data_IF_012308860119
#
_entry.id   IF_012308860119
#
_cell.length_a   1.000
_cell.length_b   1.000
_cell.length_c   1.000
_cell.angle_alpha   90.00
_cell.angle_beta   90.00
_cell.angle_gamma   90.00
#
_symmetry.space_group_name_H-M   'P 1'
#
loop_
_entity.id
_entity.type
_entity.pdbx_description
1 polymer ?
#
# COMPACT_ATOMS: atom_id res chain seq x y z
N UNK A 1 -50.22 18.81 5.15
CA UNK A 1 -48.84 19.93 5.23
C UNK A 1 -48.05 19.42 4.36
N UNK A 2 -48.16 20.46 3.14
CA UNK A 2 -47.45 20.67 1.61
C UNK A 2 -46.62 21.41 2.23
N UNK A 3 -44.94 21.17 1.87
CA UNK A 3 -44.09 21.42 1.92
C UNK A 3 -43.70 22.67 0.80
N UNK A 4 -44.03 23.64 0.87
CA UNK A 4 -43.70 24.46 -0.36
C UNK A 4 -42.17 24.81 -0.69
N UNK A 5 -41.97 24.08 -2.11
CA UNK A 5 -40.20 23.57 -2.94
C UNK A 5 -40.27 24.89 -3.41
N UNK A 6 -40.67 26.40 -2.84
CA UNK A 6 -39.50 27.87 -3.48
C UNK A 6 -38.76 28.58 -2.58
N UNK A 7 -38.12 27.69 -1.95
CA UNK A 7 -37.03 28.39 -0.60
C UNK A 7 -36.46 29.31 -1.43
N UNK A 8 -35.74 29.06 -2.84
CA UNK A 8 -34.98 29.50 -3.38
C UNK A 8 -34.74 29.91 -4.82
N UNK A 9 -35.97 30.23 -5.14
CA UNK A 9 -35.90 30.18 -6.78
C UNK A 9 -35.61 31.72 -7.33
N UNK A 10 -34.97 32.84 -6.63
CA UNK A 10 -34.31 33.60 -7.41
C UNK A 10 -32.93 34.37 -6.34
N UNK A 11 -32.57 32.89 -5.47
CA UNK A 11 -31.19 33.28 -4.81
C UNK A 11 -29.98 33.38 -5.84
N UNK A 12 -29.11 34.44 -5.95
CA UNK A 12 -28.02 34.40 -6.19
C UNK A 12 -26.90 34.96 -5.46
N UNK A 13 -25.60 34.38 -5.43
CA UNK A 13 -24.46 34.60 -4.77
C UNK A 13 -24.80 33.81 -3.05
N UNK A 14 -25.28 32.52 -3.03
CA UNK A 14 -25.46 31.82 -1.85
C UNK A 14 -24.48 30.72 -1.86
N UNK A 15 -23.80 31.41 -0.53
CA UNK A 15 -22.21 30.13 -0.11
C UNK A 15 -23.03 29.31 1.22
N UNK A 16 -22.52 28.08 1.16
CA UNK A 16 -22.92 27.61 2.73
C UNK A 16 -21.55 27.19 3.34
N UNK A 17 -20.88 27.66 4.31
CA UNK A 17 -19.73 26.99 4.85
C UNK A 17 -20.19 25.63 6.14
N UNK A 18 -19.41 25.19 6.08
CA UNK A 18 -19.67 24.53 7.51
C UNK A 18 -20.31 23.60 7.72
N UNK A 19 -21.12 22.88 6.19
CA UNK A 19 -22.63 22.00 6.64
C UNK A 19 -22.28 20.62 5.66
N UNK A 20 -23.17 20.04 5.92
CA UNK A 20 -23.40 18.72 5.38
C UNK A 20 -24.39 19.01 4.57
N UNK A 21 -24.25 18.47 3.27
CA UNK A 21 -25.14 18.65 1.85
C UNK A 21 -25.86 17.30 2.12
N UNK A 22 -27.06 17.20 2.17
CA UNK A 22 -27.87 15.69 2.01
C UNK A 22 -28.83 15.79 0.79
N UNK A 23 -28.40 14.98 -0.35
CA UNK A 23 -29.00 14.66 -1.44
C UNK A 23 -29.61 13.46 -1.41
N UNK A 24 -30.67 13.19 -0.81
CA UNK A 24 -31.22 11.94 -0.87
C UNK A 24 -30.83 10.55 0.37
N UNK A 25 -30.70 9.03 -0.37
CA UNK A 25 -29.61 8.29 -0.25
C UNK A 25 -28.68 7.97 -0.20
N UNK A 26 -27.87 9.48 -0.70
CA UNK A 26 -26.27 9.72 -0.34
C UNK A 26 -25.93 10.06 0.37
N UNK A 27 -25.40 9.20 1.41
CA UNK A 27 -24.79 9.61 2.87
C UNK A 27 -23.52 9.84 2.65
N UNK A 28 -22.94 9.11 1.89
CA UNK A 28 -21.29 9.26 2.01
C UNK A 28 -20.51 9.71 0.40
N UNK A 29 -20.67 11.44 0.81
CA UNK A 29 -19.75 11.63 -0.56
C UNK A 29 -18.85 12.74 0.59
N UNK A 30 -17.77 11.82 0.48
CA UNK A 30 -16.10 12.14 1.46
C UNK A 30 -15.94 13.33 0.00
N UNK A 31 -15.90 14.27 0.30
CA UNK A 31 -14.62 15.42 -0.24
C UNK A 31 -13.50 15.82 0.40
N UNK A 32 -12.43 14.25 -0.25
CA UNK A 32 -10.66 14.85 0.41
C UNK A 32 -10.23 15.64 0.08
N UNK A 33 -9.72 16.64 0.44
CA UNK A 33 -8.91 17.25 0.06
C UNK A 33 -7.69 17.23 -0.18
N UNK A 34 -6.91 17.62 -1.25
CA UNK A 34 -5.89 17.33 -2.09
C UNK A 34 -4.49 16.86 -1.13
N UNK A 35 -4.89 17.41 -0.03
CA UNK A 35 -3.60 17.24 0.64
C UNK A 35 -4.12 16.25 2.08
N UNK A 36 -5.35 15.59 1.92
CA UNK A 36 -5.48 14.29 2.89
C UNK A 36 -5.06 13.23 1.98
N UNK A 37 -5.45 12.99 0.56
CA UNK A 37 -4.89 12.17 -0.55
C UNK A 37 -3.35 12.26 -0.72
N UNK A 38 -2.70 13.58 -0.48
CA UNK A 38 -1.23 13.49 -0.75
C UNK A 38 -0.34 12.68 0.42
N UNK A 39 -1.23 13.27 1.89
CA UNK A 39 -0.72 12.10 3.32
C UNK A 39 -0.73 10.66 3.00
N UNK A 40 -1.87 9.93 2.71
CA UNK A 40 -1.77 8.96 2.45
C UNK A 40 -1.12 7.75 0.85
N UNK A 41 -1.29 9.04 0.35
CA UNK A 41 -0.16 8.50 -1.26
C UNK A 41 1.51 8.28 -0.02
N UNK A 42 1.88 9.13 0.41
CA UNK A 42 3.02 9.35 1.47
C UNK A 42 3.24 8.42 2.47
N UNK A 43 2.01 8.39 3.05
CA UNK A 43 2.04 6.85 3.97
C UNK A 43 1.89 5.53 3.61
N UNK A 44 1.05 5.21 2.04
CA UNK A 44 1.26 4.22 1.24
C UNK A 44 2.81 3.99 0.64
N UNK A 45 3.54 5.23 0.84
CA UNK A 45 5.05 5.09 -0.13
C UNK A 45 5.48 4.26 0.43
N UNK A 46 6.30 2.93 -0.44
CA UNK A 46 7.33 2.30 -0.07
C UNK A 46 8.62 2.86 0.16
N UNK A 47 9.36 2.23 0.98
CA UNK A 47 10.58 3.27 1.21
C UNK A 47 11.21 2.53 0.43
N UNK A 48 12.57 3.83 -0.11
CA UNK A 48 13.49 3.43 -0.92
C UNK A 48 14.60 2.11 -0.36
N UNK A 49 14.15 1.39 -1.38
CA UNK A 49 15.53 -0.12 -0.75
C UNK A 49 16.25 -0.05 -1.23
N UNK A 50 16.67 0.32 -1.40
CA UNK A 50 18.15 0.98 -2.81
C UNK A 50 19.14 0.72 -1.81
N UNK A 51 19.37 1.56 -0.51
CA UNK A 51 20.43 1.71 0.32
C UNK A 51 20.07 0.36 1.29
N UNK A 52 19.13 -0.31 1.65
CA UNK A 52 19.27 -1.59 2.04
C UNK A 52 19.83 -2.79 0.93
N UNK A 53 19.42 -2.46 -0.38
CA UNK A 53 20.14 -3.55 -1.18
C UNK A 53 21.79 -2.74 -1.29
N UNK A 54 22.30 -1.69 -1.19
CA UNK A 54 23.55 -1.89 -1.40
C UNK A 54 24.40 -1.90 -0.41
N UNK A 55 23.72 -2.02 0.85
CA UNK A 55 24.03 -2.80 2.28
C UNK A 55 24.30 -4.04 2.27
N UNK A 56 23.57 -4.89 1.77
CA UNK A 56 23.45 -6.06 1.24
C UNK A 56 24.32 -6.68 0.35
N UNK A 57 24.72 -5.90 -0.77
CA UNK A 57 25.73 -6.40 -1.55
C UNK A 57 26.93 -6.08 -1.25
N UNK A 58 27.13 -4.95 -0.10
CA UNK A 58 28.71 -4.75 0.41
C UNK A 58 29.21 -5.27 1.37
N UNK A 59 28.12 -5.67 2.17
CA UNK A 59 27.84 -6.52 3.32
C UNK A 59 28.20 -8.05 3.12
N UNK A 60 28.29 -8.83 1.80
CA UNK A 60 27.96 -9.87 1.59
C UNK A 60 29.43 -10.78 1.82
N UNK A 61 29.38 -11.92 2.20
CA UNK A 61 30.41 -12.62 1.82
C UNK A 61 30.64 -13.43 0.69
N UNK A 62 31.61 -13.47 -0.31
CA UNK A 62 31.58 -14.10 -1.23
C UNK A 62 31.43 -15.39 -1.22
N UNK A 63 30.06 -16.38 -2.05
CA UNK A 63 30.48 -18.15 -1.22
C UNK A 63 29.48 -18.11 -0.26
N UNK A 64 29.02 -17.21 0.55
CA UNK A 64 28.22 -17.19 1.69
C UNK A 64 26.83 -18.12 1.15
N UNK A 65 26.25 -19.11 1.37
CA UNK A 65 24.83 -19.81 0.63
C UNK A 65 25.02 -20.14 -0.54
N UNK A 66 26.39 -20.41 -1.21
CA UNK A 66 26.63 -21.13 -2.58
C UNK A 66 26.50 -22.21 -2.19
N UNK A 67 26.88 -23.06 -1.10
CA UNK A 67 26.56 -24.47 -1.26
C UNK A 67 25.16 -25.09 -0.94
N UNK A 68 24.02 -23.61 -0.94
CA UNK A 68 23.25 -24.16 -0.70
C UNK A 68 22.02 -24.03 -2.09
N UNK A 69 22.52 -23.15 -3.13
CA UNK A 69 21.89 -23.45 -4.36
C UNK A 69 22.67 -24.29 -5.02
N UNK A 70 24.05 -24.78 -4.88
CA UNK A 70 24.60 -25.56 -5.64
C UNK A 70 23.80 -27.25 -5.08
N UNK A 71 23.65 -27.22 -4.09
CA UNK A 71 22.94 -28.51 -3.52
C UNK A 71 21.52 -29.18 -4.00
N UNK A 72 21.89 -30.25 -4.47
CA UNK A 72 20.96 -31.37 -5.57
C UNK A 72 19.59 -30.90 -5.08
N UNK A 73 19.13 -31.11 -3.83
CA UNK A 73 18.05 -30.69 -3.70
C UNK A 73 17.28 -29.57 -3.92
N UNK A 74 18.03 -28.61 -3.51
CA UNK A 74 17.68 -27.14 -4.43
C UNK A 74 17.37 -27.14 -5.75
N UNK A 75 18.48 -27.85 -6.52
CA UNK A 75 18.04 -27.62 -7.60
C UNK A 75 16.48 -28.28 -8.59
N UNK A 76 16.52 -29.24 -7.93
CA UNK A 76 15.60 -30.33 -8.53
C UNK A 76 14.16 -30.04 -7.33
N UNK A 77 14.29 -29.18 -6.43
CA UNK A 77 12.85 -28.12 -5.95
C UNK A 77 12.63 -27.22 -6.82
N UNK A 78 13.66 -26.29 -7.01
CA UNK A 78 13.56 -24.97 -7.98
C UNK A 78 12.74 -25.52 -9.72
N UNK A 79 12.59 -26.67 -9.72
CA UNK A 79 12.19 -26.89 -11.20
C UNK A 79 10.62 -27.63 -10.76
N UNK A 80 10.11 -27.75 -9.49
CA UNK A 80 8.91 -28.42 -8.67
C UNK A 80 8.20 -27.30 -8.43
N UNK A 81 7.16 -27.75 -7.61
CA UNK A 81 6.06 -26.61 -6.97
C UNK A 81 5.88 -27.19 -5.44
N UNK A 82 6.68 -27.61 -4.84
CA UNK A 82 6.60 -28.14 -3.45
C UNK A 82 7.35 -27.21 -2.68
N UNK A 83 7.42 -27.84 -1.52
CA UNK A 83 7.89 -26.77 -0.05
C UNK A 83 9.38 -27.52 -0.02
N UNK A 84 10.13 -26.57 0.13
CA UNK A 84 11.80 -27.06 0.14
C UNK A 84 11.79 -26.62 2.24
N UNK A 85 12.67 -27.68 2.93
CA UNK A 85 13.21 -27.22 4.07
C UNK A 85 14.87 -27.28 3.76
N UNK A 86 15.61 -26.02 4.34
CA UNK A 86 16.64 -25.93 4.49
C UNK A 86 17.30 -26.17 5.73
N UNK A 87 18.05 -27.13 6.31
CA UNK A 87 18.69 -26.86 7.31
C UNK A 87 19.98 -26.31 7.49
N UNK A 88 20.28 -25.26 7.92
CA UNK A 88 21.83 -24.68 8.32
C UNK A 88 23.04 -26.14 8.34
N UNK A 89 24.07 -26.03 8.46
CA UNK A 89 25.47 -26.78 8.58
C UNK A 89 25.45 -26.77 9.95
N UNK A 90 24.58 -27.73 11.15
CA UNK A 90 25.38 -28.35 12.57
C UNK A 90 26.82 -28.00 12.43
N UNK A 91 27.49 -27.40 13.34
CA UNK A 91 28.73 -27.66 13.92
C UNK A 91 28.84 -28.98 13.64
N UNK A 92 29.66 -30.00 13.09
CA UNK A 92 30.08 -31.43 13.48
C UNK A 92 31.50 -31.30 14.09
#
# INVERSE_FOLDING_TARGET
MTVNSSMFERASNFEIHDSNFVIGNITNYHVMSNDTETKIHDWLRAPDCSVNFQTAVDKKTGGTGQWIVDHLEYKNWKEGSSVLWIQGKGRS
#
